data_IF_177988447982
#
_entry.id   IF_177988447982
#
_cell.length_a   1.000
_cell.length_b   1.000
_cell.length_c   1.000
_cell.angle_alpha   90.00
_cell.angle_beta   90.00
_cell.angle_gamma   90.00
#
_symmetry.space_group_name_H-M   'P 1'
#
loop_
_entity.id
_entity.type
_entity.pdbx_description
1 polymer ?
#
# COMPACT_ATOMS: atom_id res chain seq x y z
N UNK A 1 -1.95 -0.39 4.86
CA UNK A 1 -1.93 -0.15 3.43
C UNK A 1 -3.44 0.25 2.82
N UNK A 2 -4.52 0.08 3.87
CA UNK A 2 -6.47 1.32 3.57
C UNK A 2 -5.34 2.21 3.60
N UNK A 3 -4.67 3.20 4.61
CA UNK A 3 -4.26 4.45 4.58
C UNK A 3 -3.48 4.67 3.39
N UNK A 4 -2.30 4.23 2.76
CA UNK A 4 -1.57 4.41 2.19
C UNK A 4 -2.25 4.51 0.88
N UNK A 5 -2.89 3.48 0.47
CA UNK A 5 -3.69 3.61 -0.69
C UNK A 5 -4.85 4.58 -0.65
N UNK A 6 -5.26 5.21 0.25
CA UNK A 6 -6.14 6.19 0.15
C UNK A 6 -5.73 7.76 0.32
N UNK A 7 -4.41 8.13 0.84
CA UNK A 7 -3.64 9.06 0.87
C UNK A 7 -2.94 9.20 -0.62
N UNK A 8 -2.44 7.98 -1.21
CA UNK A 8 -1.79 8.17 -2.13
C UNK A 8 -2.99 8.43 -3.40
N UNK A 9 -3.74 8.15 -3.01
CA UNK A 9 -5.03 8.56 -4.53
C UNK A 9 -5.46 10.31 -4.24
N UNK A 10 -5.81 10.45 -2.83
CA UNK A 10 -5.74 12.30 -3.17
C UNK A 10 -4.44 12.67 -3.35
N UNK A 11 -3.38 12.43 -3.22
CA UNK A 11 -1.66 13.21 -3.57
C UNK A 11 -2.28 12.81 -5.32
N UNK A 12 -2.76 11.87 -5.59
CA UNK A 12 -2.27 11.53 -7.10
C UNK A 12 -3.24 12.59 -8.10
N UNK A 13 -4.69 13.05 -6.94
CA UNK A 13 -5.90 13.54 -7.42
C UNK A 13 -5.00 15.18 -7.51
N UNK A 14 -4.34 15.77 -6.57
CA UNK A 14 -3.56 16.77 -6.44
C UNK A 14 -2.72 17.69 -7.50
N UNK A 15 -2.32 16.23 -7.74
CA UNK A 15 -1.25 16.06 -9.15
C UNK A 15 -1.77 15.79 -10.46
N UNK A 16 -3.13 16.13 -10.64
CA UNK A 16 -3.63 15.79 -12.00
C UNK A 16 -4.08 14.77 -12.37
N UNK A 17 -3.15 13.13 -12.04
CA UNK A 17 -3.62 12.26 -12.25
C UNK A 17 -5.05 11.26 -12.40
N UNK A 18 -5.55 11.32 -13.09
CA UNK A 18 -6.70 10.83 -13.55
C UNK A 18 -6.83 9.18 -13.03
N UNK A 19 -6.02 8.27 -13.46
CA UNK A 19 -5.77 7.00 -13.19
C UNK A 19 -4.93 6.44 -12.28
N UNK A 20 -4.65 5.76 -11.24
CA UNK A 20 -3.26 5.18 -10.84
C UNK A 20 -4.14 3.66 -10.17
N UNK A 21 -3.03 3.20 -10.49
CA UNK A 21 -3.05 1.48 -10.27
C UNK A 21 -2.18 1.31 -8.68
N UNK A 22 -2.79 -0.05 -8.21
CA UNK A 22 -1.42 -0.95 -6.75
C UNK A 22 -1.12 -2.12 -7.23
N UNK A 23 -0.18 -1.97 -7.48
CA UNK A 23 0.66 -3.43 -7.36
C UNK A 23 1.01 -3.33 -6.20
N UNK A 24 0.39 -4.84 -6.16
CA UNK A 24 0.75 -6.07 -3.97
C UNK A 24 0.44 -7.57 -4.60
N UNK A 25 0.47 -8.24 -3.30
CA UNK A 25 0.96 -9.22 -3.06
C UNK A 25 -1.18 -9.93 -3.75
N UNK A 26 -0.98 -10.88 -4.30
CA UNK A 26 -2.75 -11.14 -4.09
C UNK A 26 -3.76 -11.11 -2.91
N UNK A 27 -3.28 -11.47 -1.73
CA UNK A 27 -3.42 -11.32 -0.37
C UNK A 27 -4.67 -9.98 -0.38
N UNK A 28 -3.48 -9.00 -0.06
CA UNK A 28 -3.22 -7.80 -0.01
C UNK A 28 -4.13 -7.10 -1.34
N UNK A 29 -4.10 -7.39 -2.38
CA UNK A 29 -4.83 -7.24 -3.30
C UNK A 29 -6.51 -6.96 -3.25
N UNK A 30 -6.61 -8.80 -2.76
CA UNK A 30 -7.88 -9.06 -2.47
C UNK A 30 -9.50 -7.86 -1.79
N UNK A 31 -8.33 -7.43 -0.37
CA UNK A 31 -8.45 -6.46 0.43
C UNK A 31 -9.02 -5.26 0.01
N UNK A 32 -8.01 -4.61 -0.56
CA UNK A 32 -7.62 -3.42 -1.18
C UNK A 32 -8.75 -3.13 -2.26
N UNK A 33 -8.84 -4.00 -3.27
CA UNK A 33 -10.11 -4.06 -3.84
C UNK A 33 -11.36 -3.72 -3.11
N UNK A 34 -11.85 -4.35 -2.33
CA UNK A 34 -13.03 -3.98 -1.35
C UNK A 34 -12.96 -2.74 -1.05
N UNK A 35 -11.91 -2.56 -0.47
CA UNK A 35 -11.68 -0.94 0.33
C UNK A 35 -11.89 -0.08 -0.98
N UNK A 36 -11.02 -0.23 -1.51
CA UNK A 36 -10.64 1.18 -3.17
C UNK A 36 -12.28 1.46 -3.85
N UNK A 37 -13.22 -0.22 -4.19
CA UNK A 37 -14.78 0.03 -4.87
C UNK A 37 -15.53 0.89 -3.68
N UNK A 38 -15.24 0.67 -2.64
CA UNK A 38 -16.28 1.22 -1.72
C UNK A 38 -15.89 2.91 -0.80
N UNK A 39 -14.56 3.55 -1.43
CA UNK A 39 -13.77 4.34 -0.88
C UNK A 39 -13.53 5.28 -1.83
N UNK A 40 -13.38 4.83 -3.14
CA UNK A 40 -12.35 5.30 -4.16
C UNK A 40 -12.85 5.73 -5.36
N UNK A 41 -12.89 7.04 -5.72
CA UNK A 41 -13.91 7.09 -6.87
C UNK A 41 -12.60 8.52 -7.62
N UNK A 42 -12.40 7.94 -9.04
CA UNK A 42 -12.70 6.75 -9.79
C UNK A 42 -12.24 5.65 -9.58
N UNK A 43 -12.46 3.71 -10.21
CA UNK A 43 -11.71 3.03 -9.32
C UNK A 43 -10.12 2.84 -9.83
N UNK A 44 -9.62 2.33 -8.88
CA UNK A 44 -8.00 1.94 -8.68
C UNK A 44 -7.83 0.61 -9.59
N UNK A 45 -6.71 0.69 -10.38
CA UNK A 45 -6.56 -0.52 -11.23
C UNK A 45 -5.72 -1.20 -9.87
N UNK A 46 -5.88 -2.42 -9.69
CA UNK A 46 -5.17 -3.58 -8.62
C UNK A 46 -4.27 -4.74 -9.57
N UNK A 47 -3.35 -4.35 -9.60
CA UNK A 47 -2.06 -5.32 -10.61
C UNK A 47 -1.83 -6.21 -9.75
N UNK A 48 -2.32 -7.49 -9.38
CA UNK A 48 -1.55 -8.70 -8.35
C UNK A 48 -0.14 -9.15 -8.90
N UNK A 49 0.90 -9.65 -8.29
CA UNK A 49 1.81 -9.87 -8.92
C UNK A 49 1.49 -11.65 -9.08
N UNK A 50 2.11 -12.17 -10.15
CA UNK A 50 1.90 -13.72 -9.76
C UNK A 50 3.05 -14.17 -9.36
N UNK A 51 3.18 -14.91 -8.19
CA UNK A 51 4.34 -15.43 -7.70
C UNK A 51 5.30 -16.49 -8.16
N UNK A 52 4.91 -17.24 -8.47
CA UNK A 52 5.26 -17.99 -9.97
C UNK A 52 6.47 -17.77 -10.71
N UNK A 53 5.52 -16.79 -11.33
CA UNK A 53 6.36 -16.10 -12.30
C UNK A 53 7.55 -15.25 -11.57
N UNK A 54 7.58 -14.70 -10.70
CA UNK A 54 8.73 -13.73 -10.15
C UNK A 54 9.53 -14.68 -9.85
N UNK A 55 9.10 -15.84 -9.18
CA UNK A 55 10.05 -16.55 -8.55
C UNK A 55 10.68 -17.81 -10.05
N UNK A 56 10.38 -17.97 -11.24
CA UNK A 56 10.86 -18.07 -12.03
C UNK A 56 11.84 -17.41 -13.10
N UNK A 57 11.66 -16.00 -12.83
CA UNK A 57 12.51 -14.75 -12.86
C UNK A 57 14.03 -14.20 -12.38
N UNK A 58 13.54 -14.89 -10.98
CA UNK A 58 14.32 -14.14 -10.00
C UNK A 58 15.80 -14.98 -10.33
N UNK A 59 16.21 -15.90 -10.80
CA UNK A 59 17.85 -16.03 -11.26
C UNK A 59 18.08 -15.12 -11.88
N UNK A 60 17.51 -14.09 -13.16
CA UNK A 60 18.07 -13.15 -14.00
C UNK A 60 17.75 -12.00 -13.37
N UNK A 61 16.73 -11.80 -11.95
CA UNK A 61 16.88 -10.62 -11.62
C UNK A 61 18.34 -9.66 -11.48
N UNK A 62 18.41 -8.58 -11.49
CA UNK A 62 19.70 -7.73 -11.27
C UNK A 62 19.02 -7.44 -9.64
N UNK A 63 20.03 -7.82 -8.99
CA UNK A 63 19.80 -6.42 -7.59
C UNK A 63 20.30 -5.61 -7.45
N UNK A 64 19.64 -4.63 -7.11
CA UNK A 64 19.66 -3.14 -7.14
C UNK A 64 20.70 -2.76 -6.33
N UNK A 65 21.90 -2.00 -6.18
CA UNK A 65 22.67 -1.66 -5.14
C UNK A 65 21.79 -0.25 -4.85
N UNK A 66 21.34 -0.73 -3.23
CA UNK A 66 20.71 0.32 -2.54
C UNK A 66 21.29 0.63 -1.39
N UNK A 67 21.73 1.72 -1.16
CA UNK A 67 22.32 2.55 0.31
C UNK A 67 21.10 2.36 1.36
N UNK A 68 20.92 1.43 1.89
CA UNK A 68 19.47 1.51 2.68
C UNK A 68 20.17 2.25 4.40
N UNK A 69 21.10 2.78 4.69
CA UNK A 69 21.41 3.52 5.69
C UNK A 69 21.40 4.84 5.18
N UNK A 70 20.81 5.40 4.22
CA UNK A 70 19.75 6.03 4.10
C UNK A 70 18.51 6.60 5.07
N UNK A 71 18.03 5.39 4.33
CA UNK A 71 16.31 4.78 5.29
C UNK A 71 16.44 4.35 6.36
N UNK A 72 17.77 4.20 7.32
CA UNK A 72 18.03 4.33 9.11
C UNK A 72 17.52 5.08 9.68
N UNK A 73 16.24 4.90 10.60
CA UNK A 73 16.06 5.76 11.86
C UNK A 73 16.07 4.77 12.97
N UNK A 74 17.20 4.92 13.80
CA UNK A 74 17.61 4.89 15.16
C UNK A 74 15.99 5.10 15.91
N UNK A 75 15.36 5.66 15.59
CA UNK A 75 14.23 6.36 16.63
C UNK A 75 12.44 5.38 16.13
N UNK A 76 13.08 4.45 14.93
CA UNK A 76 11.90 3.70 14.60
C UNK A 76 11.21 2.86 15.57
N UNK A 77 10.20 3.32 15.32
CA UNK A 77 8.92 2.33 16.03
C UNK A 77 8.26 1.60 15.81
N UNK A 78 7.95 0.03 15.55
CA UNK A 78 7.60 -0.61 14.75
C UNK A 78 5.84 -0.92 14.98
N UNK A 79 5.32 -0.55 14.05
CA UNK A 79 3.42 -0.78 13.91
C UNK A 79 3.32 -1.66 15.36
N UNK A 80 3.99 -3.05 15.48
CA UNK A 80 3.38 -3.72 16.68
C UNK A 80 3.38 -3.24 17.96
N UNK A 81 4.55 -2.22 18.33
CA UNK A 81 4.68 -1.75 19.50
C UNK A 81 3.76 -0.16 19.44
N UNK A 82 3.81 0.76 18.20
CA UNK A 82 2.53 1.76 18.65
C UNK A 82 1.45 1.34 18.10
N UNK A 83 0.99 0.20 17.68
CA UNK A 83 -0.23 0.05 18.27
C UNK A 83 -1.29 -1.35 18.28
N UNK A 84 -2.30 -1.07 19.01
CA UNK A 84 -2.76 -2.15 20.01
C UNK A 84 -3.47 -3.31 18.30
N UNK A 85 -3.46 -4.06 18.40
CA UNK A 85 -4.03 -5.24 18.06
C UNK A 85 -5.21 -4.68 16.97
N UNK A 86 -6.40 -4.11 17.99
CA UNK A 86 -7.75 -3.74 17.82
C UNK A 86 -7.47 -2.13 17.06
N UNK A 87 -6.49 -1.88 17.13
CA UNK A 87 -6.03 -0.80 16.24
C UNK A 87 -5.53 -1.16 14.74
N UNK A 88 -5.04 -2.10 14.52
CA UNK A 88 -4.57 -2.66 13.38
C UNK A 88 -5.40 -2.88 13.11
N UNK A 89 -6.50 -3.80 13.70
CA UNK A 89 -7.40 -4.82 12.77
C UNK A 89 -8.58 -3.49 11.85
N UNK A 90 -8.66 -2.32 13.08
CA UNK A 90 -9.92 -1.40 12.42
C UNK A 90 -8.98 -0.67 11.28
N UNK A 91 -7.66 -0.40 11.08
CA UNK A 91 -6.79 0.05 9.80
C UNK A 91 -7.22 -0.97 8.74
N UNK A 92 -7.18 -2.48 8.91
CA UNK A 92 -7.18 -2.83 7.64
C UNK A 92 -9.06 -2.78 7.08
N UNK A 93 -9.88 -2.47 8.00
CA UNK A 93 -11.09 -2.05 7.34
C UNK A 93 -11.43 -0.10 6.97
N UNK A 94 -10.08 0.13 6.80
CA UNK A 94 -10.83 1.93 6.60
C UNK A 94 -10.76 2.55 7.73
N UNK A 95 -10.88 2.25 8.94
CA UNK A 95 -11.64 3.01 10.09
C UNK A 95 -10.46 3.90 10.29
N UNK A 96 -9.09 3.75 10.67
CA UNK A 96 -8.01 4.98 11.18
C UNK A 96 -7.79 5.93 10.12
N UNK A 97 -8.45 5.67 9.06
CA UNK A 97 -8.28 6.91 7.58
C UNK A 97 -8.96 7.60 8.21
N UNK A 98 -8.51 9.27 8.34
CA UNK A 98 -8.66 10.61 8.36
C UNK A 98 -9.54 11.11 6.78
N UNK A 99 -10.55 10.54 6.94
CA UNK A 99 -11.64 11.03 5.23
C UNK A 99 -11.53 12.65 4.86
N UNK A 100 -11.28 13.39 6.32
CA UNK A 100 -11.47 15.03 5.74
C UNK A 100 -9.96 15.85 5.93
N UNK A 101 -9.26 15.08 5.78
CA UNK A 101 -7.85 15.70 5.72
C UNK A 101 -7.35 16.26 4.53
N UNK A 102 -8.00 16.03 3.51
CA UNK A 102 -7.83 17.08 2.61
C UNK A 102 -8.99 17.44 1.54
#
# INVERSE_FOLDING_TARGET
STENLYYVFLKSKKLGFTKIALATDPFQAKQLRRFAKKKINPPVDIIPFVIDTLKSLQPFMINPSIDYKQAYNSNFVSIKERESLWKRLKGTLGKNIDYHAY
#
